data_IF_704261316788
#
_entry.id   IF_704261316788
#
_cell.length_a   1.000
_cell.length_b   1.000
_cell.length_c   1.000
_cell.angle_alpha   90.00
_cell.angle_beta   90.00
_cell.angle_gamma   90.00
#
_symmetry.space_group_name_H-M   'P 1'
#
loop_
_entity.id
_entity.type
_entity.pdbx_description
1 polymer ?
#
# COMPACT_ATOMS: atom_id res chain seq x y z
N UNK A 1 -6.26 -20.24 -26.50
CA UNK A 1 -7.26 -21.11 -25.91
C UNK A 1 -6.84 -22.35 -24.56
N UNK A 2 -6.79 -22.18 -23.58
CA UNK A 2 -6.28 -23.39 -22.79
C UNK A 2 -7.42 -23.97 -21.70
N UNK A 3 -7.65 -25.10 -22.10
CA UNK A 3 -8.61 -25.65 -21.35
C UNK A 3 -8.02 -26.54 -20.00
N UNK A 4 -8.48 -26.11 -18.65
CA UNK A 4 -7.46 -27.09 -17.74
C UNK A 4 -8.76 -27.36 -16.87
N UNK A 5 -9.02 -29.43 -16.65
CA UNK A 5 -9.84 -29.89 -16.32
C UNK A 5 -9.61 -29.96 -14.68
N UNK A 6 -10.57 -29.32 -13.57
CA UNK A 6 -10.14 -29.46 -12.09
C UNK A 6 -9.85 -31.11 -11.51
N UNK A 7 -9.95 -31.49 -10.63
CA UNK A 7 -10.01 -32.60 -9.72
C UNK A 7 -11.27 -33.07 -9.91
N UNK A 8 -12.26 -32.80 -10.17
CA UNK A 8 -13.70 -32.82 -10.05
C UNK A 8 -14.20 -33.03 -11.26
N UNK A 9 -13.85 -32.92 -12.18
CA UNK A 9 -14.14 -33.01 -13.83
C UNK A 9 -14.35 -31.55 -14.55
N UNK A 10 -14.42 -30.44 -13.59
CA UNK A 10 -14.52 -29.17 -13.86
C UNK A 10 -13.87 -28.57 -14.70
N UNK A 11 -13.96 -27.88 -16.32
CA UNK A 11 -13.44 -27.60 -16.95
C UNK A 11 -13.79 -26.07 -16.76
N UNK A 12 -12.33 -25.56 -16.94
CA UNK A 12 -11.94 -24.26 -16.67
C UNK A 12 -10.96 -23.48 -18.17
N UNK A 13 -11.02 -22.74 -18.65
CA UNK A 13 -10.58 -22.27 -19.86
C UNK A 13 -10.07 -20.45 -19.71
N UNK A 14 -9.16 -20.36 -20.14
CA UNK A 14 -8.37 -19.41 -20.13
C UNK A 14 -7.99 -19.08 -21.22
N UNK A 15 -8.06 -17.80 -22.18
CA UNK A 15 -7.71 -17.18 -23.23
C UNK A 15 -6.39 -16.23 -22.89
N UNK A 16 -5.61 -15.66 -23.98
CA UNK A 16 -5.05 -14.81 -23.83
C UNK A 16 -4.56 -13.84 -25.57
N UNK A 17 -4.10 -13.29 -25.54
CA UNK A 17 -3.98 -12.23 -27.02
C UNK A 17 -2.90 -12.24 -27.53
N UNK A 18 -2.76 -12.26 -28.16
CA UNK A 18 -1.28 -12.29 -29.17
C UNK A 18 0.13 -12.19 -28.83
N UNK A 19 -0.08 -10.89 -27.71
CA UNK A 19 1.08 -10.06 -26.64
C UNK A 19 1.24 -11.44 -25.61
N UNK A 20 0.34 -12.33 -25.42
CA UNK A 20 0.54 -13.23 -24.24
C UNK A 20 0.30 -12.68 -22.89
N UNK A 21 -0.91 -12.50 -22.98
CA UNK A 21 -1.41 -11.34 -22.19
C UNK A 21 -2.82 -12.03 -21.71
N UNK A 22 -3.30 -12.86 -20.58
CA UNK A 22 -4.19 -13.07 -20.34
C UNK A 22 -5.50 -12.19 -20.58
N UNK A 23 -6.52 -12.62 -21.56
CA UNK A 23 -7.82 -11.65 -22.24
C UNK A 23 -8.96 -12.17 -21.55
N UNK A 24 -9.30 -13.47 -21.13
CA UNK A 24 -10.32 -13.82 -20.60
C UNK A 24 -10.02 -15.44 -19.86
N UNK A 25 -11.00 -15.25 -18.89
CA UNK A 25 -11.11 -16.94 -17.96
C UNK A 25 -12.10 -16.82 -17.64
N UNK A 26 -12.86 -18.17 -17.89
CA UNK A 26 -14.25 -18.73 -17.53
C UNK A 26 -13.89 -19.70 -16.08
N UNK A 27 -14.10 -20.17 -15.54
CA UNK A 27 -14.13 -20.99 -14.52
C UNK A 27 -15.23 -22.18 -14.41
N UNK A 28 -14.99 -22.95 -13.61
CA UNK A 28 -15.97 -24.42 -13.58
C UNK A 28 -17.51 -24.31 -13.88
N UNK A 29 -17.99 -23.17 -13.48
CA UNK A 29 -19.23 -22.71 -13.06
C UNK A 29 -19.83 -22.13 -14.49
N UNK A 30 -19.09 -21.73 -15.59
CA UNK A 30 -19.29 -20.77 -16.54
C UNK A 30 -18.88 -19.27 -16.30
N UNK A 31 -18.96 -18.96 -15.26
CA UNK A 31 -18.88 -17.46 -14.54
C UNK A 31 -17.35 -16.61 -15.75
N UNK A 32 -17.38 -15.90 -16.40
CA UNK A 32 -16.24 -15.20 -17.09
C UNK A 32 -15.92 -13.93 -16.37
N UNK A 33 -14.24 -13.77 -16.82
CA UNK A 33 -14.11 -12.63 -16.36
C UNK A 33 -13.05 -12.00 -17.61
N UNK A 34 -13.01 -11.19 -18.23
CA UNK A 34 -12.25 -10.46 -19.23
C UNK A 34 -11.78 -9.23 -19.10
N UNK A 35 -10.31 -9.25 -19.63
CA UNK A 35 -9.31 -8.19 -19.35
C UNK A 35 -9.24 -7.64 -20.99
N UNK A 36 -8.71 -6.44 -20.50
CA UNK A 36 -8.49 -5.64 -22.17
C UNK A 36 -7.52 -4.33 -22.03
N UNK A 37 -6.19 -4.49 -22.61
CA UNK A 37 -4.96 -4.26 -22.46
C UNK A 37 -5.10 -3.00 -23.48
N UNK A 38 -3.94 -1.91 -23.17
CA UNK A 38 -3.55 -1.00 -24.12
C UNK A 38 -2.39 -1.20 -24.68
N UNK A 39 -2.00 -0.83 -26.04
CA UNK A 39 -0.85 -0.89 -26.82
C UNK A 39 0.28 -1.13 -26.11
N UNK A 40 0.78 -0.40 -24.72
CA UNK A 40 1.70 -0.52 -23.62
C UNK A 40 1.74 -1.58 -22.93
N UNK A 41 0.46 -2.95 -23.62
CA UNK A 41 0.38 -3.69 -22.14
C UNK A 41 -0.30 -3.70 -21.17
N UNK A 42 -1.08 -1.97 -20.78
CA UNK A 42 -1.57 -1.62 -19.29
C UNK A 42 -3.24 -2.40 -19.58
N UNK A 43 -3.12 -2.80 -18.20
CA UNK A 43 -4.58 -3.07 -18.15
C UNK A 43 -5.35 -2.05 -18.17
N UNK A 44 -6.51 -1.90 -19.05
CA UNK A 44 -7.99 -0.23 -19.14
C UNK A 44 -9.22 -1.07 -18.62
N UNK A 45 -9.08 -2.37 -18.74
CA UNK A 45 -10.79 -2.21 -18.47
C UNK A 45 -10.54 -3.46 -17.83
N UNK A 46 -11.30 -4.23 -16.93
CA UNK A 46 -11.69 -5.79 -16.15
C UNK A 46 -13.68 -5.80 -16.58
N UNK A 47 -13.85 -6.77 -17.06
CA UNK A 47 -15.40 -6.74 -16.89
C UNK A 47 -15.34 -8.59 -16.23
N UNK A 48 -16.22 -8.47 -14.96
CA UNK A 48 -16.57 -9.60 -14.42
C UNK A 48 -17.85 -10.60 -14.97
N UNK A 49 -18.25 -11.76 -13.93
CA UNK A 49 -19.10 -12.37 -14.83
C UNK A 49 -20.88 -11.72 -14.53
N UNK A 50 -20.88 -10.75 -13.86
CA UNK A 50 -21.82 -9.81 -13.38
C UNK A 50 -21.87 -8.41 -14.51
N UNK A 51 -21.19 -8.92 -15.46
CA UNK A 51 -20.76 -7.48 -16.28
C UNK A 51 -20.65 -6.16 -15.82
N UNK A 52 -20.22 -6.39 -14.63
CA UNK A 52 -19.69 -4.88 -14.17
C UNK A 52 -18.03 -5.04 -14.62
N UNK A 53 -17.85 -3.32 -14.80
CA UNK A 53 -16.55 -2.92 -15.32
C UNK A 53 -16.17 -2.24 -14.73
N UNK A 54 -14.89 -2.50 -14.09
CA UNK A 54 -14.15 -1.78 -13.70
C UNK A 54 -12.82 -1.08 -15.09
N UNK A 55 -12.47 0.32 -14.69
CA UNK A 55 -11.40 0.68 -15.38
C UNK A 55 -10.65 1.64 -15.22
N UNK A 56 -9.44 1.62 -15.80
CA UNK A 56 -8.19 1.83 -15.26
C UNK A 56 -7.48 2.93 -16.29
N UNK A 57 -7.08 4.33 -16.09
CA UNK A 57 -6.19 5.40 -16.24
C UNK A 57 -5.04 5.51 -15.96
N UNK A 58 -3.93 5.86 -16.88
CA UNK A 58 -2.74 6.15 -16.64
C UNK A 58 -2.07 7.18 -17.08
N UNK A 59 -1.32 7.76 -16.67
CA UNK A 59 -0.46 8.92 -17.47
C UNK A 59 0.53 8.39 -18.26
N UNK A 60 0.99 9.24 -19.13
CA UNK A 60 1.98 8.99 -20.35
C UNK A 60 3.90 8.27 -19.51
N UNK A 61 3.61 8.64 -18.55
CA UNK A 61 4.99 7.35 -17.45
C UNK A 61 4.42 6.05 -17.70
N UNK A 62 3.38 5.75 -17.42
CA UNK A 62 2.71 4.69 -16.98
C UNK A 62 2.26 4.67 -15.53
N UNK A 63 1.79 5.52 -14.85
CA UNK A 63 1.70 5.68 -13.29
C UNK A 63 0.26 5.32 -13.50
N UNK A 64 -0.48 4.63 -12.93
CA UNK A 64 -1.93 4.45 -12.47
C UNK A 64 -2.18 5.78 -12.17
N UNK A 65 -3.45 6.75 -12.88
CA UNK A 65 -3.96 7.86 -12.03
C UNK A 65 -5.74 7.91 -12.14
N UNK A 66 -6.19 6.83 -12.43
CA UNK A 66 -7.86 6.93 -12.06
C UNK A 66 -8.10 5.42 -12.26
N UNK A 67 -9.20 5.07 -11.10
CA UNK A 67 -9.77 3.48 -11.65
C UNK A 67 -11.25 4.56 -11.25
N UNK A 68 -11.98 4.07 -12.35
CA UNK A 68 -13.74 3.59 -12.41
C UNK A 68 -14.13 2.44 -11.98
N UNK A 69 -15.10 2.69 -10.71
CA UNK A 69 -15.76 1.78 -10.50
C UNK A 69 -16.49 0.95 -11.58
N UNK A 70 -17.73 0.11 -11.19
CA UNK A 70 -18.62 -0.95 -12.11
C UNK A 70 -19.84 0.53 -11.66
N UNK A 71 -19.84 0.50 -10.53
CA UNK A 71 -21.44 1.70 -10.18
C UNK A 71 -20.94 3.43 -10.88
N UNK A 72 -19.33 3.61 -11.45
CA UNK A 72 -19.12 4.58 -11.82
C UNK A 72 -18.97 5.63 -11.27
N UNK A 73 -18.33 5.39 -9.78
CA UNK A 73 -17.62 6.05 -8.94
C UNK A 73 -15.89 6.34 -9.25
N UNK A 74 -15.18 7.21 -8.42
CA UNK A 74 -13.83 7.12 -9.43
C UNK A 74 -13.25 7.30 -8.10
N UNK A 75 -11.95 6.41 -8.33
CA UNK A 75 -10.72 5.99 -7.27
C UNK A 75 -9.59 7.22 -8.01
N UNK A 76 -8.93 8.32 -7.74
CA UNK A 76 -8.17 8.74 -8.23
C UNK A 76 -6.37 8.55 -6.83
N UNK A 77 -5.72 8.89 -8.01
CA UNK A 77 -4.04 8.77 -7.88
C UNK A 77 -3.47 9.70 -8.17
N UNK A 78 -2.41 10.74 -7.53
CA UNK A 78 -1.73 11.31 -7.92
C UNK A 78 -0.10 10.74 -7.52
N UNK A 79 0.92 11.15 -8.78
CA UNK A 79 2.69 10.49 -8.34
C UNK A 79 3.26 11.98 -8.77
N UNK A 80 4.40 11.78 -7.66
CA UNK A 80 5.55 12.83 -8.36
C UNK A 80 6.31 12.67 -9.33
N UNK A 81 7.01 13.69 -9.48
CA UNK A 81 7.78 13.22 -10.78
C UNK A 81 9.13 11.74 -10.60
N UNK A 82 8.83 10.87 -9.71
CA UNK A 82 9.18 9.83 -9.61
C UNK A 82 8.57 8.46 -8.95
N UNK A 83 7.19 8.69 -9.70
CA UNK A 83 6.05 7.38 -9.78
C UNK A 83 5.46 7.70 -8.09
N UNK A 84 5.98 8.27 -7.39
CA UNK A 84 5.46 7.76 -5.87
C UNK A 84 4.58 8.68 -5.37
N UNK A 85 3.30 7.71 -4.85
CA UNK A 85 1.96 8.67 -3.98
C UNK A 85 2.12 9.52 -3.81
N UNK A 86 1.75 10.63 -4.03
CA UNK A 86 1.43 12.17 -2.86
C UNK A 86 -0.21 12.28 -2.61
N UNK A 87 -0.81 12.09 -3.49
CA UNK A 87 -2.48 12.11 -3.25
C UNK A 87 -3.34 11.19 -3.49
N UNK A 88 -4.13 10.43 -2.76
CA UNK A 88 -5.15 9.37 -3.17
C UNK A 88 -6.53 10.03 -2.96
N UNK A 89 -7.58 10.29 -3.75
CA UNK A 89 -8.54 10.62 -3.69
C UNK A 89 -9.82 9.26 -3.65
N UNK A 90 -10.32 9.10 -2.49
CA UNK A 90 -11.02 7.98 -2.70
C UNK A 90 -12.75 8.32 -3.66
N UNK A 91 -13.48 6.86 -3.63
CA UNK A 91 -14.85 7.10 -4.27
C UNK A 91 -15.69 7.90 -3.75
N UNK A 92 -15.66 8.69 -2.57
CA UNK A 92 -16.80 9.41 -1.86
C UNK A 92 -15.94 10.73 -1.58
N UNK A 93 -14.72 10.84 -2.83
CA UNK A 93 -14.59 12.74 -2.59
C UNK A 93 -13.14 12.47 -1.33
N UNK A 94 -12.82 11.55 -0.13
CA UNK A 94 -12.16 11.50 0.83
C UNK A 94 -10.28 11.69 0.35
N UNK A 95 -9.88 12.46 0.75
CA UNK A 95 -8.40 12.82 -0.02
C UNK A 95 -7.63 12.19 1.40
N UNK A 96 -6.24 11.48 1.01
CA UNK A 96 -5.54 11.55 1.50
C UNK A 96 -3.88 12.41 0.93
N UNK A 97 -3.79 12.47 1.41
CA UNK A 97 -1.82 13.17 1.41
C UNK A 97 -0.94 12.56 2.07
N UNK A 98 0.16 12.43 1.33
CA UNK A 98 1.57 12.16 1.29
C UNK A 98 2.92 13.25 1.29
N UNK A 99 3.50 13.78 2.41
CA UNK A 99 4.56 14.70 1.90
C UNK A 99 6.00 13.75 2.26
N UNK A 100 6.94 14.08 1.55
CA UNK A 100 8.24 13.15 1.39
C UNK A 100 9.30 14.03 1.62
N UNK A 101 10.49 13.89 1.91
CA UNK A 101 11.31 13.91 2.36
C UNK A 101 12.01 14.31 1.30
N UNK A 102 13.73 14.65 1.26
CA UNK A 102 14.54 14.58 0.25
C UNK A 102 15.15 13.59 -0.33
N UNK A 103 14.95 12.33 0.50
CA UNK A 103 14.95 11.23 0.26
C UNK A 103 14.15 10.42 -0.44
N UNK A 104 12.64 10.87 -0.73
CA UNK A 104 11.80 9.98 -0.67
C UNK A 104 10.97 9.33 0.00
N UNK A 105 11.16 10.01 1.06
CA UNK A 105 10.70 8.90 2.53
C UNK A 105 9.27 9.57 2.81
N UNK A 106 8.10 9.26 3.10
CA UNK A 106 6.92 9.87 4.11
C UNK A 106 7.46 10.76 5.03
N UNK A 107 7.74 11.56 5.13
CA UNK A 107 7.83 12.55 6.30
C UNK A 107 6.40 13.19 6.75
N UNK A 108 5.20 13.27 5.60
CA UNK A 108 4.05 13.50 6.98
C UNK A 108 3.12 12.81 5.70
N UNK A 109 1.78 12.02 6.32
CA UNK A 109 0.33 12.15 5.78
C UNK A 109 -0.39 12.87 6.86
N UNK A 110 -1.88 13.22 5.71
CA UNK A 110 -2.74 13.88 6.21
C UNK A 110 -3.76 12.81 5.74
N UNK A 111 -4.24 12.53 6.59
CA UNK A 111 -5.94 12.08 6.40
C UNK A 111 -6.96 12.91 5.93
N UNK A 112 -8.00 12.17 5.52
CA UNK A 112 -9.39 12.62 5.10
C UNK A 112 -9.93 13.38 5.87
N UNK A 113 -9.90 13.25 7.18
CA UNK A 113 -10.24 14.03 8.47
C UNK A 113 -9.42 15.24 8.89
N UNK A 114 -8.05 15.55 7.72
CA UNK A 114 -7.03 16.56 7.99
C UNK A 114 -6.56 16.02 8.99
N UNK A 115 -6.42 14.52 9.92
CA UNK A 115 -5.46 14.29 10.88
C UNK A 115 -4.07 13.64 10.05
N UNK A 116 -3.37 14.55 11.00
CA UNK A 116 -1.82 14.73 10.32
C UNK A 116 -0.89 13.99 11.15
N UNK A 117 -0.41 12.62 10.66
CA UNK A 117 0.68 11.71 10.95
C UNK A 117 2.08 12.22 10.48
N UNK A 118 3.16 12.44 11.11
CA UNK A 118 4.71 13.05 10.92
C UNK A 118 5.91 11.68 11.14
N UNK A 119 6.61 11.76 10.51
CA UNK A 119 7.57 10.52 10.80
C UNK A 119 8.92 11.58 10.24
N UNK A 120 9.76 11.39 11.30
CA UNK A 120 11.47 11.47 11.17
C UNK A 120 12.29 10.68 11.13
N UNK A 121 13.06 10.57 10.11
CA UNK A 121 14.28 9.30 9.68
C UNK A 121 16.16 10.16 10.16
N UNK A 122 16.63 9.17 10.64
CA UNK A 122 17.90 9.63 10.77
C UNK A 122 18.40 9.10 9.21
N UNK A 123 19.96 8.98 9.08
CA UNK A 123 20.55 9.47 8.43
C UNK A 123 20.71 7.88 7.57
N UNK A 124 20.53 6.78 8.34
CA UNK A 124 20.03 5.33 7.51
C UNK A 124 19.04 5.33 6.98
N UNK A 125 17.99 6.16 7.62
CA UNK A 125 16.40 5.76 6.77
C UNK A 125 14.98 5.46 8.00
N UNK A 126 15.65 5.08 9.22
CA UNK A 126 15.72 4.32 10.40
C UNK A 126 14.39 5.82 11.07
N UNK A 127 13.13 5.10 11.30
CA UNK A 127 12.30 5.64 12.01
C UNK A 127 12.84 6.49 13.37
N UNK A 128 13.23 7.23 13.33
CA UNK A 128 13.52 7.86 14.63
C UNK A 128 12.37 8.85 15.45
N UNK A 129 11.18 9.54 14.65
CA UNK A 129 10.37 10.07 15.45
C UNK A 129 8.99 10.07 14.78
N UNK A 130 8.17 9.04 15.41
CA UNK A 130 6.68 9.37 15.06
C UNK A 130 5.58 10.58 15.80
N UNK A 131 5.15 11.42 15.33
CA UNK A 131 3.95 12.12 15.73
C UNK A 131 2.51 11.77 15.21
N UNK A 132 1.97 11.12 15.89
CA UNK A 132 0.30 10.56 15.55
C UNK A 132 -0.45 11.73 15.25
N UNK A 133 -1.77 11.74 14.88
CA UNK A 133 -2.80 12.74 14.87
C UNK A 133 -3.42 13.58 16.13
N UNK A 134 -3.19 13.02 17.04
CA UNK A 134 -3.20 13.21 18.79
C UNK A 134 -2.58 14.50 18.90
N UNK A 135 -1.19 14.67 17.79
CA UNK A 135 0.08 15.19 18.63
C UNK A 135 1.39 14.69 19.28
N UNK A 136 0.76 13.33 19.60
CA UNK A 136 1.62 12.83 20.35
C UNK A 136 2.59 12.14 19.82
N UNK A 137 4.17 12.64 20.49
CA UNK A 137 5.81 12.84 20.05
C UNK A 137 6.32 11.17 20.58
N UNK A 138 5.91 10.10 19.82
CA UNK A 138 6.90 9.08 20.39
C UNK A 138 8.26 8.91 19.81
N UNK A 139 9.52 8.23 20.33
CA UNK A 139 10.92 8.29 20.08
C UNK A 139 11.64 7.11 20.21
N UNK A 140 12.25 6.86 18.88
CA UNK A 140 12.57 5.24 18.74
C UNK A 140 13.87 5.29 18.51
N UNK A 141 14.40 4.30 19.17
CA UNK A 141 16.17 4.01 19.08
C UNK A 141 16.95 3.03 18.72
N UNK A 142 17.70 2.62 17.61
CA UNK A 142 18.13 1.52 16.95
C UNK A 142 19.73 0.98 17.34
N UNK A 143 19.54 -0.09 17.42
CA UNK A 143 21.32 -1.11 17.75
C UNK A 143 21.78 -0.61 16.64
N UNK A 144 22.94 -1.30 16.60
CA UNK A 144 24.10 -1.61 15.88
C UNK A 144 23.67 -2.31 14.66
N UNK A 145 23.07 -3.12 14.98
CA UNK A 145 22.30 -4.03 13.39
C UNK A 145 20.77 -3.61 13.00
N UNK A 146 20.55 -2.17 13.12
CA UNK A 146 19.47 -1.35 12.51
C UNK A 146 17.98 -2.06 13.61
N UNK A 147 18.12 -2.50 14.55
CA UNK A 147 17.04 -3.10 14.92
C UNK A 147 16.22 -1.94 16.24
N UNK A 148 15.29 -2.21 16.14
CA UNK A 148 14.63 -1.04 17.39
C UNK A 148 14.80 -1.75 18.66
N UNK A 149 15.85 -0.70 18.98
CA UNK A 149 16.36 -0.64 21.06
C UNK A 149 15.31 -0.71 21.68
N UNK A 150 14.94 0.73 22.07
CA UNK A 150 14.43 1.39 22.73
C UNK A 150 12.88 2.32 22.12
N UNK A 151 11.36 2.42 22.70
CA UNK A 151 10.56 2.88 22.64
C UNK A 151 10.79 3.47 23.77
N UNK A 152 10.28 5.10 23.14
CA UNK A 152 9.38 6.30 24.45
C UNK A 152 8.81 7.21 23.92
N UNK A 153 7.65 6.53 24.65
CA UNK A 153 6.25 7.20 24.80
C UNK A 153 6.16 8.65 24.93
N UNK A 154 4.83 9.28 24.55
CA UNK A 154 4.74 10.70 25.09
C UNK A 154 4.97 10.89 26.20
N UNK A 155 4.29 10.00 27.50
CA UNK A 155 4.39 9.85 28.88
C UNK A 155 6.15 10.10 29.41
N UNK A 156 6.85 9.33 28.34
CA UNK A 156 7.97 10.13 28.70
C UNK A 156 8.56 8.30 29.01
N UNK A 157 7.36 6.96 29.49
CA UNK A 157 7.82 6.15 29.53
C UNK A 157 8.66 5.04 28.41
N UNK A 158 9.39 4.24 28.83
CA UNK A 158 10.78 3.75 28.07
C UNK A 158 9.98 2.14 28.42
N UNK A 159 10.01 1.71 26.96
CA UNK A 159 10.11 0.29 26.84
C UNK A 159 11.78 -0.07 25.64
N UNK A 160 12.22 -1.05 26.36
CA UNK A 160 13.32 -1.51 26.09
C UNK A 160 12.75 -3.14 24.79
N UNK A 161 13.64 -3.12 24.18
CA UNK A 161 13.38 -4.45 23.30
C UNK A 161 14.86 -5.23 23.13
N UNK A 162 15.03 -6.68 23.60
CA UNK A 162 15.94 -7.17 23.50
C UNK A 162 15.54 -8.28 22.79
N UNK A 163 17.39 -8.81 21.92
CA UNK A 163 17.00 -9.63 20.51
C UNK A 163 17.62 -10.76 20.87
N UNK A 164 17.70 -11.74 21.33
CA UNK A 164 18.38 -13.06 21.07
C UNK A 164 19.25 -13.25 19.88
N UNK A 165 20.19 -13.94 19.77
CA UNK A 165 20.68 -14.66 18.64
C UNK A 165 20.55 -15.04 17.57
N UNK A 166 19.02 -15.35 17.39
CA UNK A 166 17.95 -15.79 16.10
C UNK A 166 17.13 -14.49 16.26
N UNK A 167 17.66 -13.60 16.42
CA UNK A 167 16.83 -12.37 15.56
C UNK A 167 15.27 -12.23 16.15
N UNK A 168 14.83 -13.07 17.64
CA UNK A 168 13.58 -13.64 18.07
C UNK A 168 13.42 -12.19 19.48
N UNK A 169 12.66 -11.32 19.08
CA UNK A 169 12.72 -10.09 20.28
C UNK A 169 11.68 -10.80 21.44
N UNK A 170 12.30 -10.69 22.28
CA UNK A 170 11.61 -10.65 23.69
C UNK A 170 11.80 -9.11 24.31
N UNK A 171 10.24 -9.20 24.27
CA UNK A 171 9.87 -7.28 24.46
C UNK A 171 10.01 -7.54 26.68
N UNK A 172 11.33 -6.69 27.24
CA UNK A 172 11.21 -6.87 28.05
C UNK A 172 11.86 -5.44 29.02
N UNK A 173 10.60 -5.27 29.74
CA UNK A 173 10.46 -4.30 31.18
C UNK A 173 9.95 -2.45 30.11
N UNK A 174 9.26 -2.79 31.02
CA UNK A 174 8.91 -1.25 30.96
C UNK A 174 9.01 -0.21 31.88
N UNK A 175 10.25 0.07 31.75
CA UNK A 175 10.52 1.27 32.96
C UNK A 175 10.02 2.74 32.85
N UNK A 176 9.10 2.52 33.70
CA UNK A 176 8.47 3.97 34.07
C UNK A 176 9.71 4.75 34.95
N UNK A 177 11.07 6.22 34.16
CA UNK A 177 12.01 6.76 34.82
C UNK A 177 10.62 7.47 35.66
N UNK A 178 11.93 8.43 36.73
CA UNK A 178 11.10 9.68 38.31
C UNK A 178 10.79 10.58 37.47
N UNK A 179 9.27 10.60 37.49
CA UNK A 179 8.83 12.04 37.27
C UNK A 179 9.69 13.30 38.10
N UNK A 180 9.61 14.46 37.54
CA UNK A 180 10.34 15.18 37.97
C UNK A 180 8.97 16.26 38.40
#
# INVERSE_FOLDING_TARGET
>A
MVQITDARGGNKYLQWNEDGQLMRHTDCSGSQTAWFYDERTRLIRMTDAESHSTRYGYDDSGHLTEVILADGRTVNYQSDAAGRLVKYTSPMGRITRWQRDGQGRVRSRTDAMGRRTAFGYDAYGRLVTLTNENGERYRFRHDVLDRLAEQINPDGCRQAYRYNALNRGHGSGVHRGPGR
#
